data_IF_141428142441
#
_entry.id   IF_141428142441
#
_cell.length_a   1.000
_cell.length_b   1.000
_cell.length_c   1.000
_cell.angle_alpha   90.00
_cell.angle_beta   90.00
_cell.angle_gamma   90.00
#
_symmetry.space_group_name_H-M   'P 1'
#
loop_
_entity.id
_entity.type
_entity.pdbx_description
1 polymer ?
#
# COMPACT_ATOMS: atom_id res chain seq x y z
N UNK A 1 -7.42 0.68 -8.02
CA UNK A 1 -7.92 0.20 -7.09
C UNK A 1 -8.11 -1.72 -6.88
N UNK A 2 -7.28 -2.40 -5.98
CA UNK A 2 -8.06 -3.73 -6.49
C UNK A 2 -8.00 -4.41 -5.67
N UNK A 3 -8.23 -3.70 -4.12
CA UNK A 3 -8.49 -4.31 -2.82
C UNK A 3 -9.88 -3.65 -2.47
N UNK A 4 -10.42 -4.89 -1.95
CA UNK A 4 -11.64 -4.65 -1.10
C UNK A 4 -12.20 -5.62 0.49
N UNK A 5 -12.10 -4.61 1.75
CA UNK A 5 -12.52 -5.23 2.78
C UNK A 5 -13.88 -6.35 2.32
N UNK A 6 -13.43 -7.65 3.37
CA UNK A 6 -14.60 -8.38 3.63
C UNK A 6 -15.17 -8.06 5.08
N UNK A 7 -14.15 -8.67 6.00
CA UNK A 7 -14.49 -8.32 7.77
C UNK A 7 -13.31 -7.56 8.15
N UNK A 8 -13.59 -7.03 9.36
CA UNK A 8 -12.69 -6.54 9.75
C UNK A 8 -13.10 -6.92 11.72
N UNK A 9 -12.47 -7.07 12.14
CA UNK A 9 -12.64 -7.34 13.65
C UNK A 9 -10.94 -7.20 14.67
N UNK A 10 -11.94 -6.24 15.75
CA UNK A 10 -10.63 -5.44 16.96
C UNK A 10 -10.31 -6.90 17.85
N UNK A 11 -9.19 -6.80 17.94
CA UNK A 11 -9.09 -8.35 19.30
C UNK A 11 -7.73 -7.27 20.24
N UNK A 12 -8.10 -7.56 21.24
CA UNK A 12 -7.62 -7.09 22.51
C UNK A 12 -6.87 -8.45 23.39
N UNK A 13 -5.96 -8.49 23.20
CA UNK A 13 -4.68 -9.59 23.63
C UNK A 13 -4.38 -9.23 25.11
N UNK A 14 -5.45 -9.67 26.48
CA UNK A 14 -5.36 -9.55 27.69
C UNK A 14 -3.79 -10.16 28.20
N UNK A 15 -3.18 -10.61 27.37
CA UNK A 15 -1.99 -11.32 27.75
C UNK A 15 -0.41 -11.16 27.26
N UNK A 16 -0.53 -9.97 26.07
CA UNK A 16 0.51 -9.21 25.72
C UNK A 16 0.39 -7.75 25.82
N UNK A 17 -0.92 -7.29 26.04
CA UNK A 17 -1.44 -5.93 26.61
C UNK A 17 -1.41 -5.49 25.62
N UNK A 18 -1.54 -5.72 24.16
CA UNK A 18 -1.91 -5.63 22.99
C UNK A 18 -3.21 -5.81 22.00
N UNK A 19 -3.31 -4.65 21.15
CA UNK A 19 -4.60 -4.12 20.53
C UNK A 19 -4.00 -3.79 18.83
N UNK A 20 -4.51 -5.45 18.23
CA UNK A 20 -4.84 -5.17 17.44
C UNK A 20 -6.22 -5.32 15.88
N UNK A 21 -5.91 -5.40 14.97
CA UNK A 21 -7.05 -5.33 14.21
C UNK A 21 -6.44 -5.95 12.85
N UNK A 22 -7.77 -7.26 13.12
CA UNK A 22 -7.68 -8.47 11.91
C UNK A 22 -8.53 -7.89 10.73
N UNK A 23 -7.45 -7.79 9.35
CA UNK A 23 -8.59 -7.54 8.64
C UNK A 23 -8.43 -8.41 7.23
N UNK A 24 -9.67 -9.17 6.68
CA UNK A 24 -9.52 -10.19 5.71
C UNK A 24 -10.76 -8.61 4.62
N UNK A 25 -9.33 -9.27 3.61
CA UNK A 25 -9.53 -8.52 2.59
C UNK A 25 -9.65 -9.30 1.10
N UNK A 26 -10.55 -9.07 -0.06
CA UNK A 26 -10.20 -9.23 -1.41
C UNK A 26 -9.42 -8.55 -2.17
N UNK A 27 -7.88 -9.19 -2.95
CA UNK A 27 -7.22 -8.40 -3.55
C UNK A 27 -7.37 -8.95 -4.97
N UNK A 28 -7.71 -8.48 -5.96
CA UNK A 28 -7.49 -8.53 -7.80
C UNK A 28 -5.90 -9.05 -7.83
N UNK A 29 -6.11 -10.23 -8.51
CA UNK A 29 -4.55 -10.38 -8.96
C UNK A 29 -4.47 -11.08 -10.18
N UNK A 30 -3.99 -10.01 -10.95
CA UNK A 30 -3.39 -10.45 -12.59
C UNK A 30 -4.08 -12.16 -12.89
N UNK A 31 -4.65 -12.29 -13.62
CA UNK A 31 -4.38 -14.11 -14.20
C UNK A 31 -5.34 -15.18 -13.16
N UNK A 32 -5.48 -14.38 -12.15
CA UNK A 32 -6.08 -15.16 -11.11
C UNK A 32 -7.47 -14.94 -10.62
N UNK A 33 -7.85 -13.67 -10.72
CA UNK A 33 -9.23 -13.21 -9.89
C UNK A 33 -8.78 -12.60 -8.65
N UNK A 34 -10.01 -12.53 -8.20
CA UNK A 34 -10.00 -11.99 -6.69
C UNK A 34 -9.66 -12.79 -5.39
N UNK A 35 -8.49 -13.10 -4.64
CA UNK A 35 -8.34 -13.81 -3.94
C UNK A 35 -8.25 -13.16 -2.63
N UNK A 36 -8.67 -13.91 -1.66
CA UNK A 36 -9.12 -13.40 0.08
C UNK A 36 -7.30 -12.95 1.13
N UNK A 37 -7.21 -12.72 1.79
CA UNK A 37 -6.13 -12.30 2.40
C UNK A 37 -6.46 -11.87 3.76
N UNK A 38 -5.63 -11.78 4.88
CA UNK A 38 -5.61 -11.90 5.94
C UNK A 38 -4.62 -10.49 6.54
N UNK A 39 -4.80 -9.09 7.01
CA UNK A 39 -3.91 -8.84 7.45
C UNK A 39 -3.90 -8.47 9.20
N UNK A 40 -2.82 -8.20 9.69
CA UNK A 40 -2.99 -7.90 11.62
C UNK A 40 -2.02 -6.61 11.28
N UNK A 41 -3.02 -5.49 11.82
CA UNK A 41 -2.25 -4.56 12.28
C UNK A 41 -2.43 -4.21 13.58
N UNK A 42 -1.23 -3.54 13.66
CA UNK A 42 -1.59 -2.51 15.33
C UNK A 42 -1.90 -1.42 15.44
N UNK A 43 -3.71 -1.06 15.40
CA UNK A 43 -4.04 0.01 15.41
C UNK A 43 -5.15 -0.04 16.49
N UNK A 44 -6.23 0.75 16.82
CA UNK A 44 -7.35 0.93 17.63
C UNK A 44 -8.26 1.71 16.52
N UNK A 45 -9.58 1.03 16.45
CA UNK A 45 -11.17 1.58 15.76
C UNK A 45 -11.04 2.76 15.98
N UNK A 46 -11.74 3.65 14.93
CA UNK A 46 -12.16 5.16 15.83
C UNK A 46 -13.38 5.24 16.19
N UNK A 47 -13.88 4.32 16.53
CA UNK A 47 -15.56 4.57 16.70
C UNK A 47 -16.00 3.51 17.67
N UNK A 48 -14.99 2.69 18.34
CA UNK A 48 -14.97 1.79 19.45
C UNK A 48 -15.97 0.19 18.57
N UNK A 49 -15.99 0.21 17.25
CA UNK A 49 -16.57 -0.77 16.43
C UNK A 49 -15.72 -2.14 16.72
N UNK A 50 -16.28 -3.78 17.41
CA UNK A 50 -15.82 -4.60 17.72
C UNK A 50 -15.43 -5.33 16.38
N UNK A 51 -16.69 -5.33 15.56
CA UNK A 51 -16.65 -6.60 13.98
C UNK A 51 -17.47 -5.37 13.37
N UNK A 52 -16.98 -5.63 11.74
CA UNK A 52 -17.69 -5.16 10.55
C UNK A 52 -17.43 -6.18 9.39
N UNK A 53 -18.67 -6.26 8.56
CA UNK A 53 -18.72 -7.28 8.09
C UNK A 53 -19.26 -5.87 6.57
N UNK A 54 -18.47 -6.12 5.36
CA UNK A 54 -18.49 -5.70 4.37
C UNK A 54 -19.65 -6.15 3.23
N UNK A 55 -20.22 -5.75 2.73
CA UNK A 55 -20.58 -6.78 1.45
C UNK A 55 -19.89 -6.51 0.40
N UNK A 56 -20.70 -7.41 -0.77
CA UNK A 56 -19.62 -8.24 -1.52
C UNK A 56 -18.53 -6.56 -2.34
N UNK A 57 -17.47 -6.21 -2.12
CA UNK A 57 -16.86 -5.71 -3.21
C UNK A 57 -16.91 -4.04 -2.69
N UNK A 58 -18.05 -3.49 -2.04
CA UNK A 58 -18.79 -2.56 -1.08
C UNK A 58 -17.77 -1.47 -0.66
N UNK A 59 -16.92 -1.65 -0.03
CA UNK A 59 -15.44 -1.08 0.83
C UNK A 59 -14.42 -1.52 0.14
N UNK A 60 -13.68 -0.27 -0.15
CA UNK A 60 -12.03 -0.02 -1.21
C UNK A 60 -11.42 -0.29 0.66
N UNK A 61 -10.78 -1.01 0.60
CA UNK A 61 -9.25 -1.24 1.91
C UNK A 61 -8.99 -0.05 2.51
N UNK A 62 -8.54 0.53 1.40
CA UNK A 62 -7.79 1.95 1.55
C UNK A 62 -8.13 2.91 2.18
N UNK A 63 -9.79 3.08 1.86
CA UNK A 63 -10.89 3.95 2.35
C UNK A 63 -10.88 3.40 3.89
N UNK A 64 -11.10 2.12 3.94
CA UNK A 64 -11.46 1.86 5.35
C UNK A 64 -10.28 2.09 5.94
N UNK A 65 -9.23 1.76 5.75
CA UNK A 65 -7.96 2.17 6.69
C UNK A 65 -7.56 3.63 7.05
N UNK A 66 -8.20 4.47 6.20
CA UNK A 66 -8.20 6.12 6.31
C UNK A 66 -9.31 6.60 6.87
N UNK A 67 -10.30 5.94 7.62
CA UNK A 67 -11.45 6.13 8.27
C UNK A 67 -12.12 6.03 9.23
N UNK A 68 -11.86 4.28 9.21
CA UNK A 68 -12.31 3.31 10.44
C UNK A 68 -11.35 2.99 11.44
N UNK A 69 -10.00 3.13 10.97
CA UNK A 69 -8.89 3.16 12.11
C UNK A 69 -7.68 4.07 12.19
N UNK A 70 -7.11 4.06 13.45
CA UNK A 70 -6.43 5.22 13.82
C UNK A 70 -4.85 4.94 13.09
N UNK A 71 -4.07 5.93 12.41
CA UNK A 71 -3.68 6.14 11.46
C UNK A 71 -2.34 5.99 12.23
N UNK A 72 -1.70 4.64 12.70
CA UNK A 72 -0.79 3.98 13.31
C UNK A 72 0.37 4.07 12.03
N UNK A 73 1.56 4.04 12.43
CA UNK A 73 2.73 3.52 11.61
C UNK A 73 2.39 2.93 10.74
N UNK A 74 2.44 1.34 11.17
CA UNK A 74 1.91 0.17 10.47
C UNK A 74 0.78 0.56 9.14
N UNK A 75 -0.39 1.29 10.02
CA UNK A 75 -1.85 1.73 8.82
C UNK A 75 -1.02 2.63 7.49
N UNK A 76 -0.22 3.76 7.74
CA UNK A 76 0.69 4.39 6.92
C UNK A 76 1.21 3.40 6.18
N UNK A 77 2.30 2.51 6.39
CA UNK A 77 3.27 2.05 5.72
C UNK A 77 2.53 0.82 4.43
N UNK A 78 1.19 0.58 5.59
CA UNK A 78 0.17 -0.68 4.43
C UNK A 78 -0.62 0.11 4.03
N UNK A 79 -1.09 1.58 3.60
CA UNK A 79 -1.80 2.50 2.52
C UNK A 79 -1.08 2.51 1.39
N UNK A 80 0.44 2.88 1.61
CA UNK A 80 1.63 3.20 0.79
C UNK A 80 1.37 1.66 0.10
N UNK A 81 2.00 0.68 0.54
CA UNK A 81 2.03 -0.76 -0.01
C UNK A 81 0.49 -1.04 -0.73
N UNK A 82 -0.62 -1.00 -0.39
CA UNK A 82 -1.65 -0.61 -1.43
C UNK A 82 -2.07 -0.01 -2.49
N UNK A 83 -1.56 1.06 -2.56
CA UNK A 83 -1.37 1.68 -3.49
C UNK A 83 0.04 1.59 -4.16
N UNK A 84 1.04 1.18 -4.05
CA UNK A 84 2.12 0.86 -4.95
C UNK A 84 1.14 -0.56 -5.49
N UNK A 85 1.11 -1.52 -4.49
CA UNK A 85 0.46 -2.45 -5.36
C UNK A 85 -0.73 -2.25 -6.42
N UNK A 86 -1.82 -1.66 -6.30
CA UNK A 86 -2.29 -1.38 -7.29
C UNK A 86 -1.82 -0.70 -8.23
N UNK A 87 -1.06 0.22 -8.20
CA UNK A 87 -0.40 0.72 -9.40
C UNK A 87 0.60 -0.13 -10.23
N UNK A 88 1.15 -1.68 -9.62
CA UNK A 88 1.67 -2.54 -10.22
C UNK A 88 0.97 -3.55 -11.06
N UNK A 89 -0.65 -3.79 -10.56
CA UNK A 89 -1.62 -4.69 -11.29
C UNK A 89 -1.63 -4.90 -12.46
N UNK A 90 -1.63 -3.96 -13.02
CA UNK A 90 -1.49 -3.11 -14.76
C UNK A 90 -0.19 -2.85 -15.06
N UNK A 91 0.27 -3.36 -16.51
CA UNK A 91 1.62 -2.81 -17.04
C UNK A 91 1.11 -0.70 -17.38
N UNK A 92 2.09 -0.32 -16.59
CA UNK A 92 2.03 1.21 -17.05
C UNK A 92 3.02 1.65 -17.82
N UNK A 93 2.78 3.31 -18.22
CA UNK A 93 4.01 3.40 -18.99
C UNK A 93 5.22 3.57 -18.82
N UNK A 94 5.97 3.14 -18.75
CA UNK A 94 7.61 3.32 -18.43
C UNK A 94 8.12 4.71 -17.63
N UNK A 95 7.31 5.53 -18.05
CA UNK A 95 7.63 7.37 -17.52
C UNK A 95 6.81 6.85 -16.25
N UNK A 96 5.91 6.14 -15.58
CA UNK A 96 5.27 6.61 -14.79
C UNK A 96 6.41 5.26 -13.41
N UNK A 97 6.77 4.24 -13.95
CA UNK A 97 7.86 3.72 -13.22
C UNK A 97 9.04 4.53 -12.89
N UNK A 98 9.65 5.04 -13.63
CA UNK A 98 10.40 6.13 -13.07
C UNK A 98 10.11 7.19 -12.29
N UNK A 99 9.26 7.90 -12.23
CA UNK A 99 8.50 8.50 -11.47
C UNK A 99 7.94 8.26 -10.17
N UNK A 100 7.51 6.70 -10.39
CA UNK A 100 7.69 6.00 -8.86
C UNK A 100 8.94 5.55 -7.96
N UNK A 101 9.90 5.47 -8.92
CA UNK A 101 11.17 5.10 -8.63
C UNK A 101 11.82 6.58 -8.27
N UNK A 102 11.62 7.47 -8.90
CA UNK A 102 11.77 8.90 -8.17
C UNK A 102 11.16 9.14 -7.38
N UNK A 103 10.21 8.91 -6.40
CA UNK A 103 9.27 9.34 -5.14
C UNK A 103 9.78 8.60 -4.38
N UNK A 104 10.89 7.55 -4.78
CA UNK A 104 11.06 6.93 -3.18
C UNK A 104 11.97 8.09 -2.56
N UNK A 105 12.74 8.60 -2.88
CA UNK A 105 13.16 10.32 -2.16
C UNK A 105 12.66 10.66 -1.40
N UNK A 106 11.22 10.69 -1.32
CA UNK A 106 10.35 11.18 0.23
C UNK A 106 10.29 9.82 0.77
N UNK A 107 10.56 8.58 0.75
CA UNK A 107 10.83 7.74 1.85
C UNK A 107 12.26 7.76 2.50
N UNK A 108 13.23 7.68 1.57
CA UNK A 108 14.66 7.90 1.76
C UNK A 108 15.13 9.02 0.94
N UNK A 109 15.60 10.39 1.25
CA UNK A 109 15.99 11.55 0.48
C UNK A 109 17.62 10.80 0.36
N UNK A 110 18.15 10.16 0.96
CA UNK A 110 19.62 9.97 0.34
C UNK A 110 19.56 8.74 -1.03
N UNK A 111 18.66 8.39 -1.60
CA UNK A 111 18.32 7.68 -2.35
C UNK A 111 18.22 8.61 -3.98
N UNK A 112 19.16 7.97 -4.63
CA UNK A 112 19.60 8.54 -5.95
C UNK A 112 18.98 7.81 -7.00
N UNK A 113 17.95 8.05 -7.71
CA UNK A 113 17.15 7.45 -8.68
C UNK A 113 17.79 6.86 -10.12
N UNK A 114 18.61 6.03 -10.83
CA UNK A 114 19.35 5.85 -11.34
C UNK A 114 19.18 6.45 -13.00
N UNK A 115 19.27 7.09 -13.48
CA UNK A 115 19.14 7.74 -15.07
C UNK A 115 18.73 6.43 -15.71
N UNK A 116 17.32 5.98 -16.48
CA UNK A 116 17.10 5.36 -17.29
C UNK A 116 16.87 5.59 -18.38
N UNK A 117 17.71 5.02 -19.50
CA UNK A 117 17.43 4.98 -20.82
C UNK A 117 16.20 4.25 -21.24
N UNK A 118 14.98 4.56 -21.67
CA UNK A 118 13.82 4.30 -21.92
C UNK A 118 14.06 3.32 -23.24
N UNK A 119 14.58 3.37 -23.84
CA UNK A 119 15.20 2.20 -25.17
C UNK A 119 15.70 1.26 -25.27
N UNK A 120 16.05 1.66 -23.49
CA UNK A 120 17.30 0.12 -23.67
C UNK A 120 16.16 -0.84 -22.56
N UNK A 121 15.89 -1.86 -23.60
CA UNK A 121 15.33 -2.99 -22.42
C UNK A 121 15.75 -3.38 -21.14
N UNK A 122 16.75 -3.68 -21.14
CA UNK A 122 17.21 -4.15 -19.66
C UNK A 122 17.15 -3.27 -18.47
N UNK A 123 17.52 -1.85 -18.96
CA UNK A 123 17.57 -1.29 -18.46
C UNK A 123 15.64 -0.65 -17.56
N UNK A 124 14.84 -0.97 -18.66
CA UNK A 124 13.53 -0.71 -18.53
C UNK A 124 12.76 -2.13 -17.80
N UNK A 125 13.42 -3.10 -18.09
CA UNK A 125 13.04 -3.76 -16.92
C UNK A 125 13.65 -3.63 -15.26
N UNK A 126 14.67 -3.11 -15.51
CA UNK A 126 15.90 -2.68 -14.07
C UNK A 126 14.59 -1.85 -13.51
N UNK A 127 14.13 -1.27 -14.22
CA UNK A 127 13.14 -0.16 -12.88
C UNK A 127 11.69 -0.71 -12.56
N UNK A 128 11.14 -1.75 -13.72
CA UNK A 128 10.35 -2.21 -13.30
C UNK A 128 10.45 -3.28 -12.29
N UNK A 129 11.62 -3.65 -12.53
CA UNK A 129 11.64 -4.86 -10.88
C UNK A 129 12.23 -4.39 -9.94
N UNK A 130 13.09 -2.92 -9.57
CA UNK A 130 12.93 -2.25 -8.40
C UNK A 130 12.19 -1.85 -7.91
N UNK A 131 10.88 -1.28 -8.97
CA UNK A 131 9.19 -0.81 -8.21
C UNK A 131 9.01 -2.10 -7.29
N UNK A 132 9.12 -3.16 -8.09
CA UNK A 132 8.46 -4.53 -7.57
C UNK A 132 8.57 -5.31 -6.35
N UNK A 133 10.33 -4.92 -6.10
CA UNK A 133 10.91 -5.33 -4.59
C UNK A 133 11.38 -4.54 -3.73
N UNK A 134 12.13 -3.72 -4.23
CA UNK A 134 12.91 -2.71 -3.33
C UNK A 134 12.28 -1.40 -2.59
N UNK A 135 11.11 -1.08 -3.63
CA UNK A 135 10.06 -0.05 -2.88
C UNK A 135 9.15 -0.63 -1.73
N UNK A 136 9.02 -1.66 -1.38
CA UNK A 136 8.56 -2.06 -0.53
C UNK A 136 8.94 -2.24 0.47
N UNK A 137 10.42 -2.86 0.68
CA UNK A 137 11.17 -2.31 1.75
C UNK A 137 11.43 -1.05 2.33
N UNK A 138 11.58 -0.09 1.21
CA UNK A 138 11.95 0.94 1.33
C UNK A 138 10.63 1.87 2.48
N UNK A 139 9.09 1.12 2.00
CA UNK A 139 7.75 1.60 2.74
C UNK A 139 8.05 1.04 3.62
N UNK A 140 8.71 -0.32 4.54
CA UNK A 140 8.37 -0.48 5.58
C UNK A 140 9.60 -0.11 6.67
N UNK A 141 10.78 0.35 6.01
CA UNK A 141 11.67 0.87 6.75
C UNK A 141 11.44 2.25 6.83
N UNK A 142 10.80 2.96 6.27
CA UNK A 142 10.01 4.27 6.69
C UNK A 142 9.70 4.42 8.02
N UNK A 143 10.05 5.22 9.09
CA UNK A 143 9.80 5.18 10.42
C UNK A 143 9.10 6.58 10.62
N UNK A 144 8.97 7.61 9.45
CA UNK A 144 8.38 8.78 9.21
C UNK A 144 7.18 9.12 8.71
N UNK A 145 5.74 9.24 9.70
CA UNK A 145 4.48 9.03 9.31
C UNK A 145 4.44 10.22 7.86
N UNK A 146 4.73 11.23 8.09
CA UNK A 146 4.74 12.40 7.03
C UNK A 146 5.04 12.09 5.83
N UNK A 147 6.27 11.48 5.75
CA UNK A 147 6.63 10.71 4.74
C UNK A 147 5.83 9.65 3.96
N UNK A 148 5.81 8.74 4.96
CA UNK A 148 4.46 7.85 3.65
C UNK A 148 2.96 8.57 3.47
N UNK A 149 2.77 9.57 3.98
CA UNK A 149 1.38 10.03 3.26
C UNK A 149 1.80 10.78 2.42
N UNK A 150 3.31 11.82 2.43
CA UNK A 150 3.33 12.15 1.20
C UNK A 150 3.72 11.35 0.10
N UNK A 151 4.69 10.61 0.10
CA UNK A 151 4.82 9.51 -0.63
C UNK A 151 2.91 8.92 -1.33
N UNK A 152 2.34 8.37 -0.56
CA UNK A 152 1.11 7.71 -0.91
C UNK A 152 0.25 8.56 -2.04
N UNK A 153 0.32 9.69 -1.26
CA UNK A 153 0.00 11.42 -1.92
C UNK A 153 0.57 11.42 -3.56
N UNK A 154 1.35 11.42 -3.97
CA UNK A 154 2.12 11.61 -4.75
C UNK A 154 1.84 9.84 -5.84
N UNK A 155 1.85 8.49 -5.28
CA UNK A 155 1.47 7.70 -6.10
C UNK A 155 0.11 7.71 -6.46
N UNK A 156 -0.82 8.45 -6.07
CA UNK A 156 -1.91 8.77 -6.68
C UNK A 156 -2.17 9.39 -7.27
N UNK A 157 -1.07 10.30 -7.51
CA UNK A 157 -1.13 11.80 -8.62
C UNK A 157 -0.49 10.84 -9.59
N UNK A 158 0.32 9.95 -9.82
CA UNK A 158 0.62 9.26 -10.97
C UNK A 158 0.19 8.46 -11.33
N UNK A 159 -0.65 7.50 -10.43
CA UNK A 159 -1.57 6.61 -11.30
C UNK A 159 -3.07 7.45 -11.94
N UNK A 160 -2.92 8.83 -11.55
CA UNK A 160 -4.32 9.75 -12.09
C UNK A 160 -3.66 10.36 -13.21
N UNK A 161 -2.39 10.73 -13.54
CA UNK A 161 -2.24 11.48 -14.42
C UNK A 161 -2.17 10.11 -15.88
N UNK A 162 -3.10 10.62 -16.83
CA UNK A 162 -3.33 9.58 -18.27
C UNK A 162 -1.48 9.54 -18.80
#
# INVERSE_FOLDING_TARGET
MTSFLKSAKHVFDVESDLSYVEIVYDRYIRNKGYSTFTDYLNTEPFADWVSLESGNHSIVYEKFLDTMVKKTLEVRQRMAELSLESFLTYDQDIRKYVRVAHAVKILDPTFQPPRINMESAWQVEFIKKFCKKSIIDSIQECKKKSRLKYFFNVLKLIELEQ
#
